data_IF_708302557333
#
_entry.id   IF_708302557333
#
_cell.length_a   1.000
_cell.length_b   1.000
_cell.length_c   1.000
_cell.angle_alpha   90.00
_cell.angle_beta   90.00
_cell.angle_gamma   90.00
#
_symmetry.space_group_name_H-M   'P 1'
#
loop_
_entity.id
_entity.type
_entity.pdbx_description
1 polymer ?
#
# COMPACT_ATOMS: atom_id res chain seq x y z
N UNK A 1 8.54 -7.50 -3.23
CA UNK A 1 9.27 -7.74 -4.12
C UNK A 1 8.76 -8.56 -5.67
N UNK A 2 8.91 -9.69 -5.13
CA UNK A 2 7.83 -10.50 -6.54
C UNK A 2 6.98 -10.21 -7.06
N UNK A 3 5.35 -9.32 -6.16
CA UNK A 3 4.30 -8.93 -6.73
C UNK A 3 4.75 -7.61 -7.48
N UNK A 4 5.79 -7.30 -7.43
CA UNK A 4 5.87 -6.17 -8.46
C UNK A 4 6.39 -6.57 -9.72
N UNK A 5 7.38 -7.15 -9.10
CA UNK A 5 8.05 -8.11 -10.69
C UNK A 5 7.06 -8.74 -11.65
N UNK A 6 5.85 -9.63 -10.98
CA UNK A 6 5.35 -10.01 -12.03
C UNK A 6 4.09 -9.39 -12.21
N UNK A 7 4.06 -7.83 -12.24
CA UNK A 7 3.24 -6.67 -12.32
C UNK A 7 3.88 -6.56 -13.00
N UNK A 8 5.33 -6.23 -13.33
CA UNK A 8 6.02 -5.41 -14.19
C UNK A 8 5.85 -6.31 -15.30
N UNK A 9 5.83 -7.75 -15.09
CA UNK A 9 5.59 -8.66 -16.69
C UNK A 9 4.74 -8.66 -17.13
N UNK A 10 3.61 -8.73 -16.16
CA UNK A 10 1.96 -8.60 -16.87
C UNK A 10 1.58 -7.18 -17.38
N UNK A 11 1.95 -6.00 -17.18
CA UNK A 11 1.62 -5.06 -17.49
C UNK A 11 2.49 -4.53 -18.53
N UNK A 12 3.98 -4.82 -18.33
CA UNK A 12 5.14 -3.94 -19.52
C UNK A 12 6.13 -4.31 -20.25
N UNK A 13 6.16 -5.85 -19.71
CA UNK A 13 7.05 -6.93 -20.71
C UNK A 13 6.77 -8.33 -19.97
N UNK A 14 5.29 -8.85 -21.37
CA UNK A 14 5.44 -10.11 -21.12
C UNK A 14 6.42 -11.28 -21.45
N UNK A 15 7.45 -10.59 -22.01
CA UNK A 15 8.11 -11.81 -22.99
C UNK A 15 9.13 -12.19 -21.40
N UNK A 16 9.58 -11.62 -19.80
CA UNK A 16 9.99 -11.47 -19.16
C UNK A 16 9.17 -12.28 -18.03
N UNK A 17 8.10 -12.45 -18.45
CA UNK A 17 7.46 -13.51 -17.41
C UNK A 17 7.58 -14.82 -17.35
N UNK A 18 8.20 -15.65 -18.25
CA UNK A 18 8.80 -17.00 -18.08
C UNK A 18 10.14 -16.90 -17.34
N UNK A 19 10.89 -16.09 -17.37
CA UNK A 19 12.17 -15.86 -17.16
C UNK A 19 12.22 -15.62 -15.32
N UNK A 20 10.89 -14.78 -15.19
CA UNK A 20 10.67 -14.17 -13.61
C UNK A 20 10.14 -15.30 -13.20
N UNK A 21 8.74 -16.58 -13.71
CA UNK A 21 8.36 -17.70 -13.21
C UNK A 21 9.68 -18.66 -12.81
N UNK A 22 10.18 -18.75 -14.21
CA UNK A 22 11.54 -19.93 -13.68
C UNK A 22 12.06 -19.35 -12.86
N UNK A 23 13.08 -18.33 -12.75
CA UNK A 23 13.98 -17.46 -11.56
C UNK A 23 13.21 -17.66 -10.59
N UNK A 24 11.93 -17.71 -10.01
CA UNK A 24 11.46 -17.69 -9.26
C UNK A 24 10.91 -19.14 -8.08
N UNK A 25 10.51 -20.08 -9.12
CA UNK A 25 10.66 -21.54 -9.13
C UNK A 25 11.77 -21.85 -8.56
N UNK A 26 12.80 -21.24 -9.09
CA UNK A 26 14.33 -21.94 -8.89
C UNK A 26 15.05 -21.53 -7.47
N UNK A 27 14.74 -20.29 -7.18
CA UNK A 27 15.02 -19.74 -5.68
C UNK A 27 13.79 -20.38 -4.30
N UNK A 28 12.70 -20.96 -4.99
CA UNK A 28 11.90 -21.54 -4.07
C UNK A 28 12.40 -22.91 -3.93
N UNK A 29 12.84 -23.51 -4.99
CA UNK A 29 13.74 -24.96 -5.05
C UNK A 29 14.84 -24.88 -4.17
N UNK A 30 15.13 -23.58 -4.04
CA UNK A 30 16.76 -23.77 -3.21
C UNK A 30 16.55 -23.12 -1.70
N UNK A 31 15.54 -21.96 -1.48
CA UNK A 31 15.43 -21.90 -0.02
C UNK A 31 14.01 -22.46 0.28
N UNK A 32 13.51 -23.13 -0.49
CA UNK A 32 11.94 -23.76 -0.23
C UNK A 32 11.94 -24.24 1.30
N UNK A 33 12.73 -24.58 1.80
CA UNK A 33 12.87 -24.87 4.05
C UNK A 33 12.15 -23.61 4.36
N UNK A 34 12.91 -22.59 4.73
CA UNK A 34 12.82 -21.35 5.14
C UNK A 34 11.27 -20.95 4.83
N UNK A 35 10.41 -20.69 3.69
CA UNK A 35 9.70 -20.18 2.93
C UNK A 35 8.58 -21.36 3.24
N UNK A 36 8.55 -22.55 3.22
CA UNK A 36 7.84 -23.19 3.83
C UNK A 36 7.71 -23.32 5.73
N UNK A 37 8.26 -23.32 6.51
CA UNK A 37 8.28 -22.76 7.67
C UNK A 37 7.65 -21.49 8.05
N UNK A 38 8.06 -20.74 7.10
CA UNK A 38 7.23 -19.30 7.35
C UNK A 38 5.43 -19.32 6.62
N UNK A 39 5.50 -20.34 6.10
CA UNK A 39 4.15 -20.61 5.43
C UNK A 39 3.36 -21.11 6.77
N UNK A 40 4.10 -22.12 7.12
CA UNK A 40 3.10 -22.91 8.20
C UNK A 40 3.18 -22.38 9.77
N UNK A 41 4.20 -21.08 9.86
CA UNK A 41 4.03 -20.48 10.88
C UNK A 41 2.36 -19.29 10.87
N UNK A 42 2.48 -19.22 9.73
CA UNK A 42 0.90 -18.42 9.42
C UNK A 42 -0.16 -19.57 9.68
N UNK A 43 0.29 -20.26 8.87
CA UNK A 43 -1.15 -21.42 9.23
C UNK A 43 -1.58 -22.16 10.08
N UNK A 44 -0.39 -21.51 11.11
CA UNK A 44 -0.23 -22.30 12.55
C UNK A 44 -1.51 -21.79 13.57
N UNK A 45 -2.18 -20.75 13.02
CA UNK A 45 -3.07 -19.84 13.28
C UNK A 45 -3.09 -19.11 14.76
N UNK A 46 -3.94 -18.25 15.53
CA UNK A 46 -3.53 -17.76 16.83
C UNK A 46 -2.60 -17.90 17.90
N UNK A 47 -1.99 -19.05 17.70
CA UNK A 47 -1.08 -20.06 18.54
C UNK A 47 0.50 -19.61 17.82
N UNK A 48 0.83 -19.54 16.42
CA UNK A 48 2.04 -19.47 15.99
C UNK A 48 2.40 -18.34 15.53
N UNK A 49 1.58 -17.10 15.17
CA UNK A 49 2.40 -15.66 15.08
C UNK A 49 1.44 -14.44 15.93
N UNK A 50 2.28 -14.29 16.70
CA UNK A 50 1.95 -13.13 17.32
C UNK A 50 1.75 -11.94 16.88
N UNK A 51 2.81 -11.74 15.92
CA UNK A 51 2.90 -10.59 14.92
C UNK A 51 1.07 -10.39 14.57
N UNK A 52 0.09 -11.06 13.52
CA UNK A 52 -0.79 -11.58 12.82
C UNK A 52 -1.79 -11.56 14.24
N UNK A 53 -2.11 -12.34 15.20
CA UNK A 53 -2.93 -12.29 16.31
C UNK A 53 -2.82 -10.69 16.51
N UNK A 54 -1.77 -9.96 17.25
CA UNK A 54 -1.85 -8.46 17.10
C UNK A 54 -2.49 -7.21 16.01
N UNK A 55 -1.64 -7.70 14.50
CA UNK A 55 -2.78 -6.86 13.82
C UNK A 55 -4.44 -7.39 13.44
N UNK A 56 -4.71 -8.59 13.69
CA UNK A 56 -5.96 -8.61 13.87
C UNK A 56 -6.44 -8.12 15.01
N UNK A 57 -6.54 -8.15 16.30
CA UNK A 57 -6.61 -7.24 17.28
C UNK A 57 -6.79 -5.77 17.03
N UNK A 58 -5.41 -5.48 16.11
CA UNK A 58 -6.24 -3.99 16.03
C UNK A 58 -7.15 -3.23 15.20
N UNK A 59 -6.99 -4.63 13.96
CA UNK A 59 -8.34 -4.38 12.73
C UNK A 59 -9.56 -4.13 13.29
N UNK A 60 -9.96 -5.05 14.67
CA UNK A 60 -10.82 -4.96 15.35
C UNK A 60 -11.20 -4.06 16.09
N UNK A 61 -9.93 -3.37 16.90
CA UNK A 61 -10.51 -2.44 17.51
C UNK A 61 -10.76 -1.08 16.74
N UNK A 62 -9.97 -1.00 15.29
CA UNK A 62 -10.34 -0.02 14.61
C UNK A 62 -11.50 0.50 14.03
N UNK A 63 -12.68 -1.33 14.18
CA UNK A 63 -13.94 -0.84 13.44
C UNK A 63 -14.93 -0.07 14.53
N UNK A 64 -14.38 -0.69 15.86
CA UNK A 64 -15.35 0.23 16.44
C UNK A 64 -15.38 1.82 16.65
N UNK A 65 -14.01 1.43 16.66
CA UNK A 65 -13.36 3.52 17.00
C UNK A 65 -13.66 4.57 15.21
N UNK A 66 -13.92 3.37 14.38
CA UNK A 66 -14.56 3.37 12.74
C UNK A 66 -16.38 3.99 13.00
N UNK A 67 -17.13 3.18 13.84
CA UNK A 67 -18.52 2.91 14.01
C UNK A 67 -18.72 4.38 15.03
N UNK A 68 -17.73 5.01 16.24
CA UNK A 68 -17.99 5.32 16.85
C UNK A 68 -17.98 7.38 16.59
N UNK A 69 -16.80 7.40 15.60
CA UNK A 69 -16.42 8.53 14.90
C UNK A 69 -16.65 8.31 13.90
N UNK A 70 -17.74 8.47 12.85
CA UNK A 70 -17.86 8.39 11.65
C UNK A 70 -17.11 9.63 10.86
N UNK A 71 -16.79 10.70 11.47
CA UNK A 71 -16.18 11.86 10.66
C UNK A 71 -14.61 11.95 10.94
N UNK A 72 -14.20 10.83 11.47
CA UNK A 72 -12.40 10.60 12.48
C UNK A 72 -12.21 10.91 13.39
N UNK A 73 -11.54 10.64 13.93
CA UNK A 73 -10.76 11.26 15.36
C UNK A 73 -9.61 12.04 15.19
N UNK A 74 -9.72 12.61 14.03
CA UNK A 74 -8.72 13.77 13.57
C UNK A 74 -7.19 12.92 13.12
N UNK A 75 -6.46 14.08 12.07
CA UNK A 75 -5.16 13.64 11.64
C UNK A 75 -4.17 13.45 13.08
N UNK A 76 -4.06 11.76 12.77
CA UNK A 76 -2.84 11.44 14.06
C UNK A 76 -2.87 11.13 14.96
N UNK A 77 -4.59 11.22 15.02
CA UNK A 77 -5.36 11.53 16.88
C UNK A 77 -5.87 9.07 17.20
N UNK A 78 -5.55 8.38 16.49
CA UNK A 78 -5.51 7.00 16.26
C UNK A 78 -4.74 6.95 18.03
N UNK A 79 -4.03 7.01 17.76
CA UNK A 79 -3.05 6.94 18.95
C UNK A 79 -3.46 7.25 20.74
N UNK A 80 -4.36 8.61 20.31
CA UNK A 80 -5.10 9.14 21.71
C UNK A 80 -6.20 8.22 21.96
N UNK A 81 -6.96 8.00 20.96
CA UNK A 81 -8.48 7.02 21.02
C UNK A 81 -8.59 5.66 21.02
N UNK A 82 -7.00 4.69 20.69
CA UNK A 82 -6.89 3.18 20.50
C UNK A 82 -6.62 2.64 22.20
N UNK A 83 -6.57 3.34 23.07
CA UNK A 83 -6.08 2.48 24.31
C UNK A 83 -7.44 2.52 25.02
N UNK A 84 -8.71 2.91 24.69
CA UNK A 84 -10.15 2.87 25.15
C UNK A 84 -10.95 1.72 24.49
N UNK A 85 -10.74 1.96 23.39
CA UNK A 85 -10.93 0.59 22.18
C UNK A 85 -9.93 -0.71 22.35
N UNK A 86 -8.78 -0.83 23.22
CA UNK A 86 -8.16 -1.94 23.54
C UNK A 86 -8.87 -3.15 24.31
N UNK A 87 -9.79 -3.68 23.60
CA UNK A 87 -10.68 -4.61 23.51
C UNK A 87 -9.85 -5.87 23.91
N UNK A 88 -8.70 -6.45 22.61
CA UNK A 88 -7.91 -7.62 22.50
C UNK A 88 -7.16 -7.66 22.90
N UNK A 89 -6.11 -6.97 23.61
CA UNK A 89 -4.50 -7.39 24.14
C UNK A 89 -4.92 -7.24 25.67
N UNK A 90 -4.21 -7.87 25.97
CA UNK A 90 -4.29 -7.83 27.56
C UNK A 90 -3.06 -7.34 28.29
N UNK A 91 -2.35 -6.54 27.75
CA UNK A 91 -1.63 -4.97 27.89
C UNK A 91 -2.92 -4.02 27.52
N UNK A 92 -3.24 -3.30 28.80
CA UNK A 92 -3.58 -2.53 28.17
C UNK A 92 -3.18 -0.91 27.91
N UNK A 93 -1.68 -0.99 28.58
CA UNK A 93 -1.18 0.42 28.40
C UNK A 93 -0.32 0.39 26.84
N UNK A 94 -0.83 -0.20 25.85
CA UNK A 94 0.04 -0.49 24.77
C UNK A 94 -0.21 1.10 24.18
N UNK A 95 0.23 1.85 23.43
CA UNK A 95 0.18 2.79 22.58
C UNK A 95 0.26 2.59 21.30
N UNK A 96 -0.95 2.35 19.90
CA UNK A 96 -0.66 2.10 19.05
C UNK A 96 -1.12 3.59 18.50
N UNK A 97 -0.10 3.72 17.53
CA UNK A 97 0.38 5.08 16.53
C UNK A 97 -0.87 4.74 15.53
N UNK A 98 -0.90 3.41 14.96
CA UNK A 98 -1.68 2.98 13.86
C UNK A 98 -2.04 1.52 13.52
N UNK A 99 -3.50 1.17 12.96
CA UNK A 99 -4.17 -0.01 12.90
C UNK A 99 -3.11 -0.82 12.07
N UNK A 100 -2.11 -0.90 11.45
CA UNK A 100 -1.51 -1.68 10.47
C UNK A 100 -2.41 -1.82 8.87
N UNK A 101 -2.87 -0.98 8.72
CA UNK A 101 -3.49 -1.00 7.56
C UNK A 101 -3.68 0.53 7.17
N UNK A 102 -3.11 0.92 5.61
CA UNK A 102 -3.63 2.23 5.02
C UNK A 102 -4.72 2.88 5.09
N UNK A 103 -5.60 1.74 4.50
CA UNK A 103 -7.27 2.29 4.11
C UNK A 103 -7.88 2.76 5.38
N UNK A 104 -8.01 1.48 6.29
CA UNK A 104 -8.48 1.30 7.78
C UNK A 104 -8.05 3.21 8.84
N UNK A 105 -6.78 2.83 8.40
CA UNK A 105 -6.36 4.67 9.39
C UNK A 105 -6.53 5.81 8.68
N UNK A 106 -6.90 5.82 7.41
CA UNK A 106 -7.05 6.73 6.91
C UNK A 106 -8.34 7.15 7.41
N UNK A 107 -9.37 6.25 6.98
CA UNK A 107 -10.68 6.31 7.34
C UNK A 107 -11.35 5.90 8.86
N UNK A 108 -10.08 5.35 10.08
CA UNK A 108 -10.37 5.96 11.42
C UNK A 108 -10.28 7.09 11.63
N UNK A 109 -9.30 8.10 11.12
CA UNK A 109 -8.42 9.14 11.25
C UNK A 109 -9.62 10.34 11.10
N UNK A 110 -9.65 10.17 9.72
CA UNK A 110 -10.19 11.27 8.48
C UNK A 110 -11.47 10.96 7.98
N UNK A 111 -12.56 9.74 8.67
CA UNK A 111 -13.75 9.74 8.34
C UNK A 111 -13.82 9.07 7.08
N UNK A 112 -14.74 8.43 6.20
CA UNK A 112 -15.29 8.00 5.48
C UNK A 112 -14.86 8.96 3.97
N UNK A 113 -15.51 10.33 4.42
CA UNK A 113 -15.01 11.40 3.75
C UNK A 113 -13.39 11.89 3.40
N UNK A 114 -12.46 11.36 4.15
CA UNK A 114 -11.01 11.66 3.81
C UNK A 114 -10.58 10.06 3.25
N UNK A 115 -11.16 9.40 3.34
CA UNK A 115 -10.78 8.23 2.70
C UNK A 115 -11.20 7.95 1.12
N UNK A 116 -12.80 8.79 1.41
CA UNK A 116 -13.02 8.88 -0.13
C UNK A 116 -12.12 9.84 -1.06
N UNK A 117 -11.90 11.38 -0.94
CA UNK A 117 -11.07 11.95 -1.51
C UNK A 117 -9.16 11.64 -1.35
N UNK A 118 -8.97 10.86 -0.80
CA UNK A 118 -7.49 10.17 -0.63
C UNK A 118 -7.83 9.01 -1.84
N UNK A 119 -8.64 7.93 -1.91
CA UNK A 119 -8.77 7.47 -3.15
C UNK A 119 -9.42 7.86 -4.57
N UNK A 120 -10.01 9.16 -4.57
CA UNK A 120 -10.03 10.05 -5.60
C UNK A 120 -8.89 10.37 -6.31
N UNK A 121 -8.23 10.61 -5.09
CA UNK A 121 -6.64 11.99 -5.72
C UNK A 121 -6.05 10.60 -6.37
N UNK A 122 -5.38 9.41 -5.40
CA UNK A 122 -4.68 8.47 -6.17
C UNK A 122 -5.26 7.45 -6.81
N UNK A 123 -6.42 7.21 -6.95
CA UNK A 123 -6.93 6.32 -7.87
C UNK A 123 -7.52 7.12 -9.50
N UNK A 124 -7.81 8.18 -8.89
CA UNK A 124 -8.87 9.19 -9.89
C UNK A 124 -8.01 9.96 -10.76
N UNK A 125 -6.60 10.15 -10.54
CA UNK A 125 -5.99 11.56 -10.71
C UNK A 125 -4.34 11.12 -11.00
N UNK A 126 -3.75 10.30 -9.67
CA UNK A 126 -2.35 10.32 -9.59
C UNK A 126 -2.23 8.93 -10.91
N UNK A 127 -2.72 7.43 -10.54
CA UNK A 127 -2.62 6.37 -11.07
C UNK A 127 -3.10 6.74 -12.72
N UNK A 128 -4.22 7.42 -13.21
CA UNK A 128 -4.63 7.33 -14.63
C UNK A 128 -3.21 8.51 -15.05
N UNK A 129 -2.72 9.45 -14.33
CA UNK A 129 -1.49 10.00 -15.26
C UNK A 129 -0.10 9.07 -15.58
N UNK A 130 -0.27 8.24 -14.51
CA UNK A 130 0.83 7.35 -13.90
C UNK A 130 0.36 6.23 -15.55
N UNK A 131 -0.43 5.95 -15.39
CA UNK A 131 -0.58 4.87 -16.75
C UNK A 131 -0.63 5.71 -18.27
N UNK A 132 -1.32 6.81 -18.37
CA UNK A 132 -1.05 7.37 -19.27
C UNK A 132 0.39 7.59 -19.85
N UNK A 133 1.37 7.97 -19.15
CA UNK A 133 3.05 8.16 -19.06
C UNK A 133 3.60 6.82 -19.46
N UNK A 134 2.91 5.89 -18.65
CA UNK A 134 3.69 4.73 -19.05
C UNK A 134 3.20 3.92 -20.46
N UNK A 135 2.43 4.13 -21.56
CA UNK A 135 1.83 3.93 -22.21
C UNK A 135 1.90 4.86 -23.67
N UNK A 136 1.69 6.10 -23.16
CA UNK A 136 1.63 7.20 -24.28
C UNK A 136 2.87 8.21 -23.89
N UNK A 137 4.08 7.91 -23.25
CA UNK A 137 4.89 9.13 -22.84
C UNK A 137 5.88 8.78 -24.50
N UNK A 138 5.85 10.56 -24.90
CA UNK A 138 6.58 10.38 -25.63
C UNK A 138 8.15 10.36 -25.90
N UNK A 139 8.74 9.69 -24.50
CA UNK A 139 10.69 9.77 -24.51
C UNK A 139 10.71 8.50 -23.25
N UNK A 140 11.47 7.91 -23.50
CA UNK A 140 11.28 6.32 -22.88
C UNK A 140 11.87 7.08 -21.56
N UNK A 141 12.31 8.11 -21.13
CA UNK A 141 11.88 8.66 -19.68
C UNK A 141 10.22 9.04 -19.02
N UNK A 142 9.83 9.27 -20.18
CA UNK A 142 8.42 9.70 -19.30
C UNK A 142 7.87 8.22 -19.09
N UNK A 143 7.77 7.52 -20.39
CA UNK A 143 7.36 5.93 -20.10
C UNK A 143 7.91 5.03 -18.46
N UNK A 144 9.41 5.20 -18.54
CA UNK A 144 9.50 4.84 -17.45
C UNK A 144 9.42 5.19 -15.75
N UNK A 145 9.24 6.54 -15.85
CA UNK A 145 8.38 7.30 -14.62
C UNK A 145 7.12 6.89 -14.80
N UNK A 146 6.40 6.92 -15.58
CA UNK A 146 5.09 6.34 -15.35
C UNK A 146 4.70 4.91 -15.01
N UNK A 147 5.68 3.88 -15.41
CA UNK A 147 5.73 2.43 -15.40
C UNK A 147 6.30 2.34 -13.89
N UNK A 148 7.44 3.03 -13.46
CA UNK A 148 7.83 3.27 -11.86
C UNK A 148 6.71 3.50 -11.05
N UNK A 149 5.67 4.59 -11.27
CA UNK A 149 4.78 5.25 -10.73
C UNK A 149 3.55 4.17 -10.48
N UNK A 150 3.20 3.25 -11.54
CA UNK A 150 2.40 2.36 -11.56
C UNK A 150 2.33 1.02 -10.74
N UNK A 151 3.82 0.70 -10.98
CA UNK A 151 4.54 -0.23 -10.11
C UNK A 151 4.72 -0.48 -8.77
N UNK A 152 4.89 0.80 -8.17
CA UNK A 152 5.05 1.60 -6.71
C UNK A 152 3.56 1.25 -6.22
N UNK A 153 2.70 2.49 -6.67
CA UNK A 153 1.33 2.35 -6.61
C UNK A 153 0.73 0.52 -6.03
N UNK A 154 0.89 -0.58 -7.00
CA UNK A 154 0.76 -1.91 -6.56
C UNK A 154 1.49 -2.15 -5.23
N UNK A 155 2.70 -1.93 -5.11
CA UNK A 155 3.51 -1.75 -4.22
C UNK A 155 2.99 -1.65 -2.54
N UNK A 156 2.55 -0.22 -2.96
CA UNK A 156 1.77 0.57 -1.48
C UNK A 156 0.64 -0.05 -1.31
N UNK A 157 -0.42 -0.50 -2.53
CA UNK A 157 -1.47 -1.27 -2.14
C UNK A 157 -1.48 -2.60 -1.49
N UNK A 158 -0.52 -3.38 -1.77
CA UNK A 158 -0.18 -4.44 -0.96
C UNK A 158 0.30 -4.22 0.07
N UNK A 159 1.28 -3.22 0.26
CA UNK A 159 2.25 -3.41 1.76
C UNK A 159 0.99 -2.31 2.67
N UNK A 160 0.13 -1.43 2.01
CA UNK A 160 -0.96 -0.64 2.91
C UNK A 160 -2.12 -1.53 3.64
N UNK A 161 -1.92 -3.05 2.61
CA UNK A 161 -2.93 -4.03 3.24
C UNK A 161 -2.50 -4.65 5.20
N UNK A 162 -1.11 -4.44 4.87
CA UNK A 162 -0.33 -5.20 5.72
C UNK A 162 0.47 -4.00 7.36
N UNK A 163 0.53 -3.05 6.52
CA UNK A 163 1.16 -1.61 7.31
C UNK A 163 0.38 -0.79 6.95
N UNK A 164 1.08 0.61 7.36
CA UNK A 164 0.22 2.05 7.29
C UNK A 164 1.74 2.56 6.92
N UNK A 165 1.81 2.35 6.00
CA UNK A 165 3.39 2.84 4.96
C UNK A 165 3.27 4.44 4.91
N UNK A 166 2.33 4.76 5.02
CA UNK A 166 2.58 6.49 5.31
C UNK A 166 2.46 7.05 6.65
N UNK A 167 3.05 6.13 7.87
CA UNK A 167 3.17 6.70 8.96
C UNK A 167 4.39 7.56 8.80
N UNK A 168 5.13 6.72 8.09
CA UNK A 168 6.54 8.01 7.62
C UNK A 168 6.44 8.72 7.05
N UNK A 169 6.62 9.54 7.76
CA UNK A 169 6.42 10.90 6.83
C UNK A 169 7.35 11.31 5.60
N UNK A 170 8.40 10.49 5.47
CA UNK A 170 9.52 10.44 4.66
C UNK A 170 8.49 9.58 3.39
N UNK A 171 8.19 8.36 3.42
CA UNK A 171 7.21 7.64 2.63
C UNK A 171 5.85 8.47 1.89
N UNK A 172 5.28 9.69 3.03
CA UNK A 172 4.41 10.50 2.51
C UNK A 172 4.83 11.42 1.30
N UNK A 173 5.71 11.77 1.92
CA UNK A 173 6.20 13.25 1.33
C UNK A 173 6.99 12.34 -0.26
N UNK A 174 7.12 11.37 -0.38
CA UNK A 174 7.62 11.04 -1.61
C UNK A 174 6.54 10.69 -2.06
N UNK A 175 5.51 10.03 -1.47
CA UNK A 175 4.21 9.43 -2.21
C UNK A 175 3.68 10.95 -2.67
N UNK A 176 3.38 12.08 -2.61
CA UNK A 176 2.68 12.86 -2.65
C UNK A 176 3.67 13.56 -4.15
N UNK A 177 5.14 13.53 -3.49
CA UNK A 177 5.85 14.26 -4.53
C UNK A 177 6.03 13.43 -5.99
N UNK A 178 6.07 12.13 -6.06
CA UNK A 178 6.43 11.41 -7.42
C UNK A 178 4.71 11.95 -7.76
N UNK A 179 3.34 11.40 -7.31
CA UNK A 179 2.23 11.76 -7.41
C UNK A 179 2.15 13.02 -8.85
N UNK A 180 2.44 13.93 -7.71
CA UNK A 180 2.18 15.89 -8.92
C UNK A 180 3.15 15.82 -9.75
N UNK A 181 4.64 15.27 -9.80
CA UNK A 181 5.33 14.88 -10.71
C UNK A 181 4.82 14.09 -12.00
N UNK A 182 4.22 13.19 -11.26
CA UNK A 182 4.07 12.27 -12.64
C UNK A 182 2.77 12.93 -13.28
N UNK A 183 1.71 13.74 -12.29
CA UNK A 183 0.57 14.93 -13.03
C UNK A 183 1.32 15.57 -13.79
N UNK A 184 2.27 16.15 -13.35
CA UNK A 184 2.61 17.43 -14.45
C UNK A 184 3.50 16.99 -15.70
N UNK A 185 3.91 15.93 -15.22
CA UNK A 185 4.84 15.19 -16.48
C UNK A 185 3.22 14.77 -17.57
N UNK A 186 2.68 13.91 -17.15
CA UNK A 186 1.02 13.78 -18.09
C UNK A 186 0.48 15.19 -18.74
N UNK A 187 0.92 15.91 -18.21
CA UNK A 187 -0.02 17.24 -18.56
C UNK A 187 1.30 18.14 -19.64
N UNK A 188 2.67 18.47 -19.37
CA UNK A 188 3.22 18.43 -20.27
C UNK A 188 3.40 17.62 -21.70
N UNK A 189 3.24 16.44 -21.40
CA UNK A 189 3.00 15.30 -22.80
C UNK A 189 1.86 15.50 -23.47
N UNK A 190 0.88 15.99 -22.98
CA UNK A 190 -0.45 16.47 -23.18
C UNK A 190 0.14 17.95 -24.13
N UNK A 191 0.38 18.81 -24.07
CA UNK A 191 0.42 20.29 -24.47
C UNK A 191 1.33 20.33 -25.80
N UNK A 192 2.57 19.55 -25.76
CA UNK A 192 3.38 19.11 -26.92
C UNK A 192 2.65 18.33 -28.31
N UNK A 193 1.21 17.47 -27.62
CA UNK A 193 0.53 16.81 -28.34
C UNK A 193 -0.40 17.68 -29.44
N UNK A 194 -0.55 18.75 -29.02
CA UNK A 194 -1.24 19.94 -29.26
C UNK A 194 -0.58 20.78 -30.66
N UNK A 195 0.99 21.27 -30.40
CA UNK A 195 1.85 21.97 -31.02
C UNK A 195 1.96 20.87 -32.77
#
# INVERSE_FOLDING_TARGET
CAVMLLAFCVLFCRKAFIPVLGGGAAALALGGQAVLQRLESIRGGYGGDTSIALRMAYLKSTKWIIEEFPLGVGWYGYRFVYPTYNFYLADKNVIMYHCHNIFLNIWAELGAHGLLIFLVIWFGIFLPAGWKLAYHGRSLWLKAMGRGYVLATVGIIIGGLTDHVYFNTQMGLLFWTLGGLTLLCAGINKCSDEE
#
